data_IF_925927062156
#
_entry.id   IF_925927062156
#
_cell.length_a   1.000
_cell.length_b   1.000
_cell.length_c   1.000
_cell.angle_alpha   90.00
_cell.angle_beta   90.00
_cell.angle_gamma   90.00
#
_symmetry.space_group_name_H-M   'P 1'
#
loop_
_entity.id
_entity.type
_entity.pdbx_description
1 polymer ?
#
# COMPACT_ATOMS: atom_id res chain seq x y z
N UNK A 1 7.04 -10.85 -44.81
CA UNK A 1 5.82 -9.80 -44.76
C UNK A 1 5.30 -10.19 -42.96
N UNK A 2 5.46 -11.40 -42.37
CA UNK A 2 5.14 -11.62 -41.15
C UNK A 2 6.10 -11.05 -40.24
N UNK A 3 7.42 -10.60 -40.62
CA UNK A 3 8.10 -9.81 -39.97
C UNK A 3 8.25 -7.98 -39.78
N UNK A 4 7.17 -7.71 -40.02
CA UNK A 4 6.67 -6.49 -40.07
C UNK A 4 5.36 -6.27 -39.03
N UNK A 5 4.91 -7.11 -39.40
CA UNK A 5 3.52 -7.70 -37.82
C UNK A 5 4.62 -7.78 -36.53
N UNK A 6 4.93 -8.67 -36.59
CA UNK A 6 6.42 -9.10 -35.65
C UNK A 6 6.96 -7.37 -35.00
N UNK A 7 7.61 -6.82 -35.58
CA UNK A 7 8.07 -5.83 -35.67
C UNK A 7 7.37 -4.23 -34.82
N UNK A 8 6.01 -4.20 -35.30
CA UNK A 8 5.16 -3.63 -34.43
C UNK A 8 4.99 -3.87 -33.13
N UNK A 9 4.53 -5.28 -33.18
CA UNK A 9 4.71 -5.78 -32.04
C UNK A 9 5.64 -5.31 -30.76
N UNK A 10 6.85 -5.59 -31.33
CA UNK A 10 8.32 -5.22 -30.29
C UNK A 10 8.88 -3.92 -30.25
N UNK A 11 7.94 -2.75 -31.36
CA UNK A 11 7.84 -1.51 -31.13
C UNK A 11 7.15 -1.27 -29.99
N UNK A 12 5.51 -1.85 -29.93
CA UNK A 12 4.43 -1.40 -28.52
C UNK A 12 4.94 -1.86 -27.27
N UNK A 13 5.62 -2.66 -26.73
CA UNK A 13 6.47 -3.07 -25.91
C UNK A 13 7.46 -2.32 -25.95
N UNK A 14 8.31 -1.89 -27.00
CA UNK A 14 9.06 -0.64 -26.28
C UNK A 14 8.46 0.09 -26.09
N UNK A 15 7.61 0.90 -26.47
CA UNK A 15 6.82 1.94 -26.44
C UNK A 15 6.27 2.18 -25.08
N UNK A 16 5.93 0.92 -24.15
CA UNK A 16 5.27 0.91 -23.37
C UNK A 16 6.70 1.34 -22.19
N UNK A 17 7.76 0.82 -22.19
CA UNK A 17 9.07 1.53 -21.65
C UNK A 17 9.01 3.09 -21.18
N UNK A 18 8.93 3.28 -19.83
CA UNK A 18 9.53 4.87 -19.71
C UNK A 18 11.04 4.79 -18.69
N UNK A 19 11.27 5.57 -18.95
CA UNK A 19 12.96 6.22 -17.56
C UNK A 19 12.00 6.72 -16.75
N UNK A 20 12.70 6.10 -15.58
CA UNK A 20 12.33 6.47 -14.03
C UNK A 20 13.47 6.81 -13.83
N UNK A 21 13.79 7.44 -12.12
CA UNK A 21 14.49 7.69 -11.36
C UNK A 21 14.24 7.16 -9.78
N UNK A 22 14.90 6.28 -9.68
CA UNK A 22 14.88 6.02 -8.20
C UNK A 22 16.15 6.55 -7.16
N UNK A 23 16.24 7.22 -6.41
CA UNK A 23 17.02 7.48 -5.49
C UNK A 23 18.56 8.31 -6.12
N UNK A 24 17.40 8.97 -7.07
CA UNK A 24 18.54 10.06 -8.28
C UNK A 24 19.17 9.31 -9.35
N UNK A 25 18.75 7.67 -9.72
CA UNK A 25 19.44 6.45 -10.48
C UNK A 25 18.93 6.14 -11.72
N UNK A 26 18.91 6.91 -13.02
CA UNK A 26 18.25 5.98 -14.08
C UNK A 26 17.82 4.69 -14.04
N UNK A 27 16.64 4.08 -14.45
CA UNK A 27 16.08 2.93 -14.52
C UNK A 27 15.14 2.92 -15.93
N UNK A 28 14.85 2.14 -16.49
CA UNK A 28 13.98 1.78 -17.28
C UNK A 28 13.19 0.65 -17.08
N UNK A 29 11.73 1.10 -16.94
CA UNK A 29 10.84 0.03 -16.43
C UNK A 29 9.42 -0.35 -17.50
N UNK A 30 8.83 -0.87 -17.30
CA UNK A 30 7.69 -1.40 -17.98
C UNK A 30 6.88 -0.18 -17.65
N UNK A 31 5.42 0.16 -18.38
CA UNK A 31 4.61 1.13 -18.30
C UNK A 31 3.20 0.24 -19.01
N UNK A 32 2.05 -0.39 -17.88
CA UNK A 32 2.77 -0.20 -16.12
C UNK A 32 3.14 -0.91 -15.87
N UNK A 33 3.95 -0.80 -14.30
CA UNK A 33 3.99 -1.34 -13.60
C UNK A 33 4.33 -2.18 -12.38
N UNK A 34 4.60 -2.46 -11.51
CA UNK A 34 3.84 -2.74 -10.60
C UNK A 34 5.00 -1.99 -8.77
N UNK A 35 4.57 -1.78 -7.58
CA UNK A 35 4.85 -1.33 -6.58
C UNK A 35 6.00 -2.23 -6.33
N UNK A 36 6.09 -3.61 -6.21
CA UNK A 36 6.64 -4.98 -5.86
C UNK A 36 8.05 -5.07 -7.05
N UNK A 37 7.81 -4.35 -8.14
CA UNK A 37 8.95 -4.17 -9.29
C UNK A 37 9.70 -3.13 -9.52
N UNK A 38 8.71 -2.10 -8.74
CA UNK A 38 9.78 -1.04 -8.28
C UNK A 38 10.78 -0.89 -7.13
N UNK A 39 10.17 -1.86 -6.02
CA UNK A 39 11.33 -1.85 -4.65
C UNK A 39 12.06 -3.24 -5.61
N UNK A 40 12.12 -3.84 -6.21
CA UNK A 40 13.13 -4.55 -6.71
C UNK A 40 14.12 -3.82 -7.69
N UNK A 41 13.57 -3.16 -8.57
CA UNK A 41 14.32 -2.55 -9.39
C UNK A 41 15.34 -1.64 -9.17
N UNK A 42 15.24 -0.72 -8.08
CA UNK A 42 15.77 0.24 -6.98
C UNK A 42 16.76 -0.62 -5.98
N UNK A 43 15.93 -1.48 -6.45
CA UNK A 43 16.83 -2.49 -4.61
C UNK A 43 16.79 -1.53 -3.07
N UNK A 44 15.24 -1.48 -3.05
CA UNK A 44 14.89 -0.38 -2.00
C UNK A 44 15.37 -1.53 -0.77
N UNK A 45 15.89 -1.35 0.37
CA UNK A 45 16.61 -1.55 1.40
C UNK A 45 15.47 -2.33 2.15
N UNK A 46 15.63 -3.37 3.21
CA UNK A 46 14.40 -3.73 3.63
C UNK A 46 14.02 -2.80 5.06
N UNK A 47 13.00 -2.21 5.52
CA UNK A 47 12.44 -1.72 6.54
C UNK A 47 12.35 -0.05 5.97
N UNK A 48 12.72 0.39 4.62
CA UNK A 48 12.88 1.60 4.20
C UNK A 48 11.49 1.20 2.84
N UNK A 49 10.76 2.62 2.90
CA UNK A 49 9.45 2.58 1.94
C UNK A 49 9.92 3.29 0.92
N UNK A 50 9.46 3.28 -0.32
CA UNK A 50 9.33 3.73 -1.93
C UNK A 50 8.48 5.03 -1.49
N UNK A 51 9.05 6.29 -2.35
CA UNK A 51 7.97 7.25 -2.28
C UNK A 51 7.93 7.59 -4.01
N UNK A 52 7.11 8.16 -4.31
CA UNK A 52 6.60 8.83 -5.55
C UNK A 52 6.76 10.60 -5.49
N UNK A 53 7.61 10.94 -5.39
CA UNK A 53 7.86 12.49 -5.89
C UNK A 53 6.40 12.99 -6.34
N UNK A 54 6.42 14.10 -5.63
CA UNK A 54 5.16 15.00 -6.29
C UNK A 54 5.57 16.54 -6.21
N UNK A 55 5.01 17.32 -7.47
CA UNK A 55 5.46 18.28 -7.89
C UNK A 55 4.90 19.12 -6.63
N UNK A 56 5.45 20.46 -6.09
CA UNK A 56 4.88 21.50 -5.38
C UNK A 56 4.70 20.95 -4.03
N UNK A 57 3.76 21.91 -3.14
CA UNK A 57 3.22 21.82 -1.75
C UNK A 57 3.05 20.52 -1.07
N UNK A 58 3.04 19.39 -1.99
CA UNK A 58 2.22 18.14 -2.11
C UNK A 58 3.22 17.43 -1.54
N UNK A 59 2.83 16.45 -0.32
CA UNK A 59 3.86 15.16 0.21
C UNK A 59 3.53 14.31 -0.60
N UNK A 60 5.10 13.56 -0.87
CA UNK A 60 5.39 12.38 -1.41
C UNK A 60 4.51 11.42 -1.28
N UNK A 61 4.21 10.51 -1.98
CA UNK A 61 3.05 9.77 -2.71
C UNK A 61 3.73 8.17 -2.04
N UNK A 62 3.82 7.28 -0.63
CA UNK A 62 4.30 6.32 -0.60
C UNK A 62 3.47 5.34 -1.87
N UNK A 63 4.15 4.32 -2.06
CA UNK A 63 4.48 3.46 -2.42
C UNK A 63 4.13 1.84 -2.25
N UNK A 64 3.18 0.74 -2.01
CA UNK A 64 3.08 -0.29 -1.77
C UNK A 64 3.62 -1.13 -2.29
N UNK A 65 4.56 -2.14 -1.88
CA UNK A 65 5.07 -3.11 -2.37
C UNK A 65 4.52 -4.18 -2.21
N UNK A 66 3.78 -4.30 -3.71
CA UNK A 66 2.64 -4.95 -3.77
C UNK A 66 2.35 -5.34 -5.61
N UNK A 67 1.19 -6.11 -5.05
CA UNK A 67 1.11 -6.55 -7.02
C UNK A 67 0.28 -5.15 -7.48
N UNK A 68 0.05 -4.09 -6.64
CA UNK A 68 -0.94 -2.96 -7.64
C UNK A 68 -0.29 -2.35 -8.79
N UNK A 69 -1.03 -2.14 -9.62
CA UNK A 69 -0.49 -2.00 -11.13
C UNK A 69 -0.20 -0.26 -11.09
N UNK A 70 0.77 0.58 -11.13
CA UNK A 70 0.98 1.56 -11.59
C UNK A 70 1.83 2.17 -12.69
N UNK A 71 0.76 3.26 -13.61
CA UNK A 71 1.47 4.10 -14.23
C UNK A 71 2.56 4.98 -13.96
N UNK A 72 3.18 5.39 -14.92
CA UNK A 72 4.10 5.95 -15.03
C UNK A 72 4.64 6.90 -15.68
N UNK A 73 5.30 8.00 -15.72
CA UNK A 73 5.66 9.21 -16.12
C UNK A 73 6.55 9.65 -16.84
N UNK A 74 7.10 9.31 -17.47
CA UNK A 74 9.03 9.93 -18.39
C UNK A 74 9.72 11.11 -17.32
N UNK A 75 10.66 10.14 -17.10
CA UNK A 75 11.58 10.91 -16.10
C UNK A 75 10.82 11.26 -14.44
N UNK A 76 10.11 10.28 -14.69
CA UNK A 76 9.52 10.57 -12.47
C UNK A 76 10.26 9.90 -11.81
N UNK A 77 10.17 10.59 -10.58
CA UNK A 77 11.37 10.52 -9.69
C UNK A 77 10.48 9.92 -8.15
N UNK A 78 11.38 9.03 -7.68
CA UNK A 78 10.79 8.18 -6.71
C UNK A 78 12.33 8.30 -5.92
N UNK A 79 11.99 8.10 -4.26
CA UNK A 79 13.37 8.23 -3.50
C UNK A 79 12.48 6.93 -2.12
N UNK A 80 13.52 6.35 -1.77
CA UNK A 80 13.63 5.28 -0.80
C UNK A 80 13.67 6.52 0.57
N UNK A 81 12.75 6.47 1.76
CA UNK A 81 13.08 6.29 2.99
C UNK A 81 12.41 5.75 3.85
N UNK A 82 12.45 6.69 5.30
CA UNK A 82 11.53 6.34 6.71
C UNK A 82 10.21 5.65 5.88
N UNK A 83 9.83 4.57 6.93
CA UNK A 83 8.06 4.12 6.46
C UNK A 83 7.76 4.88 7.05
N UNK A 84 6.19 5.61 6.26
CA UNK A 84 5.40 6.75 6.65
C UNK A 84 4.30 6.06 8.04
N UNK A 85 4.96 7.06 8.78
CA UNK A 85 3.63 7.13 10.31
C UNK A 85 2.64 7.43 9.65
N UNK A 86 1.40 6.51 10.28
CA UNK A 86 -0.17 6.67 10.10
C UNK A 86 -0.81 6.94 11.57
N UNK A 87 -1.66 7.70 11.34
CA UNK A 87 -1.96 8.19 12.97
C UNK A 87 -3.84 7.39 12.86
N UNK A 88 -4.42 6.54 13.29
CA UNK A 88 -5.21 6.06 13.13
C UNK A 88 -6.09 5.98 14.24
N UNK A 89 -7.62 5.62 14.16
CA UNK A 89 -8.34 5.60 15.66
C UNK A 89 -8.92 4.07 16.26
N UNK A 90 -8.48 3.37 17.15
CA UNK A 90 -8.78 2.36 17.25
C UNK A 90 -10.21 2.36 18.25
N UNK A 91 -10.91 1.94 18.19
CA UNK A 91 -12.24 2.13 19.58
C UNK A 91 -12.16 3.29 20.19
N UNK A 92 -11.81 4.58 19.72
CA UNK A 92 -11.39 5.48 20.21
C UNK A 92 -10.26 6.09 20.99
N UNK A 93 -9.36 5.29 20.34
CA UNK A 93 -7.86 5.55 21.11
C UNK A 93 -7.07 5.85 19.85
N UNK A 94 -6.10 7.14 20.00
CA UNK A 94 -5.10 6.88 18.51
C UNK A 94 -4.08 6.24 18.92
N UNK A 95 -3.71 5.63 17.82
CA UNK A 95 -2.59 4.23 17.14
C UNK A 95 -1.80 4.90 16.47
N UNK A 96 -0.44 5.28 16.57
CA UNK A 96 0.53 5.17 15.32
C UNK A 96 1.05 4.00 14.87
N UNK A 97 0.92 3.59 13.67
CA UNK A 97 0.98 2.51 13.07
C UNK A 97 2.24 3.10 11.40
N UNK A 98 3.24 2.16 11.18
CA UNK A 98 4.25 2.96 10.35
C UNK A 98 3.98 1.57 8.79
N UNK A 99 2.82 0.89 8.89
CA UNK A 99 2.47 0.04 7.94
C UNK A 99 1.78 0.49 6.86
N UNK A 100 1.10 0.26 6.02
CA UNK A 100 0.35 0.56 4.58
C UNK A 100 -0.43 -0.13 4.82
N UNK A 101 -1.13 -1.33 5.79
CA UNK A 101 -1.77 -2.38 5.77
C UNK A 101 -1.89 -2.95 6.88
N UNK A 102 -3.18 -3.37 7.79
CA UNK A 102 -3.08 -3.88 8.90
C UNK A 102 -4.01 -5.09 8.86
N UNK A 103 -3.46 -6.18 8.89
CA UNK A 103 -4.76 -7.45 9.02
C UNK A 103 -6.19 -7.46 10.14
N UNK A 104 -6.92 -8.13 9.74
CA UNK A 104 -7.56 -8.23 10.69
C UNK A 104 -7.14 -8.46 12.30
N UNK A 105 -6.29 -9.59 12.27
CA UNK A 105 -5.66 -10.38 13.34
C UNK A 105 -4.46 -8.75 14.05
N UNK A 106 -3.98 -8.02 13.65
CA UNK A 106 -3.61 -6.84 13.99
C UNK A 106 -4.32 -5.65 14.27
N UNK A 107 -5.37 -5.41 13.67
CA UNK A 107 -6.64 -4.58 14.17
C UNK A 107 -7.10 -5.08 15.60
N UNK A 108 -7.39 -6.17 15.56
CA UNK A 108 -7.70 -6.99 16.94
C UNK A 108 -6.67 -6.55 18.35
N UNK A 109 -5.06 -6.91 17.97
CA UNK A 109 -4.20 -7.18 18.90
C UNK A 109 -4.13 -5.18 19.28
N UNK A 110 -4.22 -4.22 18.68
CA UNK A 110 -4.18 -2.80 18.79
C UNK A 110 -5.69 -2.67 19.56
N UNK A 111 -6.73 -3.19 19.31
CA UNK A 111 -7.53 -2.83 20.46
C UNK A 111 -7.52 -3.75 21.47
N UNK A 112 -7.01 -4.81 21.81
CA UNK A 112 -7.15 -5.13 23.22
C UNK A 112 -5.42 -6.03 23.22
N UNK A 113 -5.38 -5.54 24.31
CA UNK A 113 -3.77 -6.04 24.57
C UNK A 113 -3.82 -6.36 26.12
N UNK A 114 -3.97 -7.44 26.86
CA UNK A 114 -4.17 -8.82 25.95
C UNK A 114 -5.52 -8.52 25.62
N UNK A 115 -6.04 -9.72 24.24
CA UNK A 115 -6.99 -9.73 23.61
C UNK A 115 -8.45 -10.97 24.91
N UNK A 116 -9.49 -10.44 24.75
CA UNK A 116 -10.14 -11.28 25.72
C UNK A 116 -10.29 -12.28 25.51
N UNK A 117 -10.41 -13.42 26.51
CA UNK A 117 -9.91 -14.77 26.60
C UNK A 117 -11.65 -15.65 26.35
N UNK A 118 -11.34 -16.48 26.10
CA UNK A 118 -12.57 -17.54 25.60
C UNK A 118 -12.56 -18.58 24.69
N UNK A 119 -12.92 -19.57 24.59
CA UNK A 119 -13.35 -19.99 23.59
C UNK A 119 -14.27 -19.98 21.98
N UNK A 120 -15.53 -19.07 22.47
CA UNK A 120 -16.24 -18.50 21.69
C UNK A 120 -16.10 -16.88 21.53
N UNK A 121 -14.67 -16.36 21.68
CA UNK A 121 -15.17 -15.06 21.77
C UNK A 121 -14.83 -14.64 19.87
N UNK A 122 -15.35 -13.87 18.98
CA UNK A 122 -15.53 -13.75 17.93
C UNK A 122 -15.07 -11.84 18.11
N UNK A 123 -14.57 -11.39 17.16
CA UNK A 123 -14.12 -10.24 17.05
C UNK A 123 -14.68 -9.68 15.26
N UNK A 124 -15.77 -8.60 15.25
CA UNK A 124 -16.01 -7.89 14.71
C UNK A 124 -15.47 -6.56 13.92
N UNK A 125 -14.99 -6.14 13.15
CA UNK A 125 -14.05 -5.01 12.89
C UNK A 125 -14.53 -4.50 11.74
N UNK A 126 -15.51 -2.78 11.60
CA UNK A 126 -16.01 -1.92 10.82
C UNK A 126 -14.95 -1.01 10.68
N UNK A 127 -14.46 -0.14 9.78
CA UNK A 127 -13.71 1.15 10.00
C UNK A 127 -14.72 2.21 8.65
N UNK A 128 -14.33 3.36 8.70
CA UNK A 128 -14.67 4.40 8.04
C UNK A 128 -13.79 5.73 7.83
N UNK A 129 -13.61 6.55 7.39
CA UNK A 129 -12.66 7.27 7.05
C UNK A 129 -11.46 6.86 6.29
N UNK A 130 -11.60 5.60 5.72
CA UNK A 130 -10.56 4.98 5.03
C UNK A 130 -10.70 5.73 3.08
N UNK A 131 -9.25 5.10 3.03
CA UNK A 131 -9.18 5.93 1.15
C UNK A 131 -10.36 5.56 0.35
N UNK A 132 -10.29 7.37 -0.32
CA UNK A 132 -11.14 7.45 -1.09
C UNK A 132 -11.79 6.37 -2.11
N UNK A 133 -11.53 4.93 -2.60
CA UNK A 133 -11.07 3.98 -3.12
C UNK A 133 -11.97 2.91 -2.20
N UNK A 134 -11.81 3.27 -0.86
CA UNK A 134 -12.78 2.47 -0.34
C UNK A 134 -13.00 2.70 1.34
N UNK A 135 -13.83 3.87 1.30
CA UNK A 135 -13.92 4.50 2.75
C UNK A 135 -14.71 4.45 3.40
N UNK A 136 -15.31 2.87 3.66
CA UNK A 136 -16.11 2.43 4.64
C UNK A 136 -16.35 1.02 4.59
N UNK A 137 -16.59 -0.22 5.86
CA UNK A 137 -16.83 -0.98 5.75
C UNK A 137 -16.65 -1.92 6.16
N UNK A 138 -16.54 -3.43 6.29
CA UNK A 138 -16.11 -4.27 7.31
C UNK A 138 -15.17 -5.32 7.12
N UNK A 139 -14.13 -5.37 7.79
CA UNK A 139 -13.29 -6.57 7.70
C UNK A 139 -13.36 -7.48 8.54
N UNK A 140 -12.73 -8.86 7.35
CA UNK A 140 -13.04 -10.14 7.99
C UNK A 140 -12.22 -10.47 8.41
N UNK A 141 -12.04 -12.06 9.23
CA UNK A 141 -10.97 -12.83 9.42
C UNK A 141 -9.94 -13.13 8.01
N UNK A 142 -8.46 -13.04 8.13
CA UNK A 142 -7.68 -13.17 7.11
C UNK A 142 -7.80 -12.03 6.11
N UNK A 143 -8.37 -11.39 6.11
CA UNK A 143 -8.02 -10.20 5.34
C UNK A 143 -7.56 -8.67 6.09
N UNK A 144 -6.97 -8.16 5.05
CA UNK A 144 -6.05 -6.97 5.57
C UNK A 144 -6.92 -5.89 4.84
N UNK A 145 -6.59 -4.09 5.23
CA UNK A 145 -7.08 -3.19 4.51
C UNK A 145 -6.06 -2.31 4.57
N UNK A 146 -6.53 -1.35 3.64
CA UNK A 146 -5.25 -0.29 3.53
C UNK A 146 -5.45 0.64 4.16
N UNK A 147 -4.65 1.43 4.65
CA UNK A 147 -5.06 2.56 5.74
C UNK A 147 -4.55 4.16 5.23
N UNK A 148 -5.02 4.64 5.86
CA UNK A 148 -4.90 6.34 6.01
C UNK A 148 -5.52 6.73 6.75
N UNK A 149 -4.33 7.92 6.64
CA UNK A 149 -4.73 8.62 8.34
C UNK A 149 -5.39 9.49 8.73
N UNK A 150 -5.84 9.53 10.11
CA UNK A 150 -7.13 9.17 10.84
C UNK A 150 -8.15 8.68 10.71
N UNK A 151 -8.02 7.55 9.88
CA UNK A 151 -9.22 6.30 9.78
C UNK A 151 -9.48 5.44 10.85
N UNK A 152 -10.77 5.95 10.98
CA UNK A 152 -11.29 5.03 12.67
C UNK A 152 -11.44 3.51 12.42
N UNK A 153 -11.25 3.16 12.75
CA UNK A 153 -11.53 1.69 13.53
C UNK A 153 -12.28 1.31 14.82
N UNK A 154 -13.62 0.26 14.67
CA UNK A 154 -14.24 -0.12 15.80
C UNK A 154 -14.13 -1.59 16.02
N UNK A 155 -13.54 -2.28 17.02
CA UNK A 155 -13.20 -3.63 16.98
C UNK A 155 -14.23 -3.95 17.92
N UNK A 156 -15.08 -5.32 17.87
CA UNK A 156 -16.09 -5.69 18.96
C UNK A 156 -15.86 -7.08 19.17
N UNK A 157 -15.84 -7.12 20.26
CA UNK A 157 -15.77 -8.64 20.87
C UNK A 157 -17.18 -8.98 21.01
N UNK A 158 -17.20 -10.31 20.22
CA UNK A 158 -18.70 -11.12 21.10
C UNK A 158 -18.35 -12.24 21.22
N UNK A 159 -19.19 -12.89 22.49
CA UNK A 159 -19.10 -14.55 22.59
C UNK A 159 -20.49 -14.80 22.98
N UNK A 160 -19.93 -15.82 21.90
CA UNK A 160 -21.11 -16.45 20.89
C UNK A 160 -21.37 -18.02 21.76
N UNK A 161 -20.99 -18.08 23.44
CA UNK A 161 -21.66 -19.49 24.17
C UNK A 161 -22.79 -19.44 24.12
#
# INVERSE_FOLDING_TARGET
MNTKVETEHGMERRDTQVRIHIDQKPYHSPNPTSGKALYALGEVKPGLMLYREVKGDHEDAPIEDGPEAIRLVEDEHFHSGPPKEYHIIVNGKKKTVNVMRLSFDQLVDLAFNPRPAGPNIMFTINYGKGPKANPEGELLPGQTVKIKDEMVFCVTPTDKS
#
